data_IF_752691619832
#
_entry.id   IF_752691619832
#
_cell.length_a   1.000
_cell.length_b   1.000
_cell.length_c   1.000
_cell.angle_alpha   90.00
_cell.angle_beta   90.00
_cell.angle_gamma   90.00
#
_symmetry.space_group_name_H-M   'P 1'
#
loop_
_entity.id
_entity.type
_entity.pdbx_description
1 polymer ?
#
# COMPACT_ATOMS: atom_id res chain seq x y z
N UNK A 1 -4.97 2.23 11.71
CA UNK A 1 -6.37 1.86 12.49
C UNK A 1 -7.77 2.90 11.44
N UNK A 2 -7.11 3.90 11.55
CA UNK A 2 -8.16 4.65 10.59
C UNK A 2 -8.31 4.78 9.07
N UNK A 3 -7.64 4.60 8.83
CA UNK A 3 -6.76 4.04 7.18
C UNK A 3 -7.66 2.26 6.77
N UNK A 4 -7.26 1.75 7.68
CA UNK A 4 -7.77 0.39 7.36
C UNK A 4 -9.31 -0.06 7.46
N UNK A 5 -10.04 1.12 7.64
CA UNK A 5 -11.30 1.47 7.66
C UNK A 5 -12.02 1.42 6.31
N UNK A 6 -10.77 1.74 5.26
CA UNK A 6 -11.48 1.70 3.64
C UNK A 6 -11.24 0.68 3.31
N UNK A 7 -10.82 -0.63 3.84
CA UNK A 7 -10.88 -1.85 3.19
C UNK A 7 -12.36 -2.65 3.17
N UNK A 8 -12.95 -2.50 4.47
CA UNK A 8 -14.66 -3.03 3.86
C UNK A 8 -15.22 -2.05 3.39
N UNK A 9 -14.92 -0.50 2.91
CA UNK A 9 -15.73 0.17 2.08
C UNK A 9 -15.34 0.00 0.80
N UNK A 10 -14.15 -0.45 0.51
CA UNK A 10 -13.76 -1.03 -1.09
C UNK A 10 -14.13 -2.50 -0.98
N UNK A 11 -14.48 -3.02 -0.31
CA UNK A 11 -14.84 -4.57 -0.27
C UNK A 11 -16.63 -4.93 -0.77
N UNK A 12 -17.38 -3.62 -0.22
CA UNK A 12 -18.56 -3.20 -0.31
C UNK A 12 -18.88 -2.51 -1.61
N UNK A 13 -18.13 -1.94 -1.72
CA UNK A 13 -18.47 -1.27 -3.12
C UNK A 13 -19.29 -1.62 -4.27
N UNK A 14 -19.07 -2.70 -5.02
CA UNK A 14 -20.43 -3.39 -5.91
C UNK A 14 -21.29 -3.00 -5.38
N UNK A 15 -21.53 -3.23 -3.76
CA UNK A 15 -22.77 -3.55 -3.06
C UNK A 15 -24.19 -1.67 -3.46
N UNK A 16 -23.16 -0.74 -3.52
CA UNK A 16 -23.69 0.50 -3.76
C UNK A 16 -23.56 0.97 -5.25
N UNK A 17 -23.47 -0.31 -6.26
CA UNK A 17 -23.56 0.25 -7.37
C UNK A 17 -24.98 -0.09 -7.81
N UNK A 18 -25.67 0.88 -8.55
CA UNK A 18 -26.80 0.65 -9.32
C UNK A 18 -26.62 1.10 -10.58
N UNK A 19 -27.68 -0.12 -11.28
CA UNK A 19 -27.39 0.06 -13.02
C UNK A 19 -28.90 0.52 -13.32
N UNK A 20 -28.58 1.73 -14.35
CA UNK A 20 -29.46 2.19 -14.92
C UNK A 20 -29.53 2.03 -15.92
N UNK A 21 -30.45 1.30 -16.37
CA UNK A 21 -30.63 0.38 -18.10
C UNK A 21 -30.79 1.79 -18.80
N UNK A 22 -29.94 2.19 -19.79
CA UNK A 22 -31.05 3.52 -20.94
C UNK A 22 -31.33 2.74 -22.14
N UNK A 23 -32.79 3.29 -22.16
CA UNK A 23 -33.36 2.13 -23.63
C UNK A 23 -32.58 2.38 -25.14
N UNK A 24 -31.64 3.27 -25.21
CA UNK A 24 -30.71 3.56 -26.57
C UNK A 24 -29.24 3.81 -26.49
N UNK A 25 -28.59 3.37 -24.81
CA UNK A 25 -27.16 3.39 -24.39
C UNK A 25 -26.51 2.26 -23.77
N UNK A 26 -25.26 2.50 -23.47
CA UNK A 26 -24.61 1.24 -22.64
C UNK A 26 -25.40 1.59 -21.39
N UNK A 27 -25.17 0.48 -20.23
CA UNK A 27 -25.59 0.97 -18.67
C UNK A 27 -25.24 1.66 -18.57
N UNK A 28 -25.64 2.78 -17.54
CA UNK A 28 -24.91 3.70 -16.65
C UNK A 28 -24.91 2.96 -15.48
N UNK A 29 -23.68 3.56 -15.18
CA UNK A 29 -23.55 3.29 -13.38
C UNK A 29 -23.42 4.35 -12.60
N UNK A 30 -24.54 4.45 -11.55
CA UNK A 30 -24.94 5.27 -11.01
C UNK A 30 -24.65 4.88 -9.22
N UNK A 31 -24.46 5.31 -7.97
CA UNK A 31 -23.90 5.17 -6.77
C UNK A 31 -24.77 5.96 -5.92
N UNK A 32 -25.17 5.51 -4.92
CA UNK A 32 -26.64 5.50 -4.13
C UNK A 32 -26.26 6.69 -2.92
N UNK A 33 -26.79 7.68 -2.68
CA UNK A 33 -26.62 9.09 -1.95
C UNK A 33 -25.92 8.65 -1.14
N UNK A 34 -26.55 7.39 0.02
CA UNK A 34 -25.32 6.64 0.88
C UNK A 34 -24.11 6.52 1.02
N UNK A 35 -23.72 5.69 0.21
CA UNK A 35 -22.73 5.64 -0.47
C UNK A 35 -21.41 6.84 -0.27
N UNK A 36 -21.83 8.37 -1.12
CA UNK A 36 -21.48 9.38 -1.22
C UNK A 36 -21.26 9.69 0.31
N UNK A 37 -22.28 9.93 1.03
CA UNK A 37 -22.70 10.80 2.71
C UNK A 37 -21.61 10.03 3.22
N UNK A 38 -21.30 8.29 3.26
CA UNK A 38 -20.39 7.38 4.01
C UNK A 38 -19.17 7.91 4.01
N UNK A 39 -18.31 7.91 3.00
CA UNK A 39 -17.59 8.65 1.99
C UNK A 39 -17.15 9.99 2.91
N UNK A 40 -17.52 10.79 2.45
CA UNK A 40 -17.49 12.26 3.13
C UNK A 40 -16.93 12.36 4.25
N UNK A 41 -18.07 11.54 5.40
CA UNK A 41 -17.68 11.54 6.59
C UNK A 41 -16.83 10.18 7.18
N UNK A 42 -16.71 9.75 6.76
CA UNK A 42 -14.94 9.23 6.77
C UNK A 42 -13.61 9.95 6.42
N UNK A 43 -13.82 10.96 5.29
CA UNK A 43 -12.74 11.58 4.84
C UNK A 43 -12.43 13.19 5.96
N UNK A 44 -14.03 13.18 6.47
CA UNK A 44 -13.88 14.46 7.25
C UNK A 44 -12.74 14.38 8.32
N UNK A 45 -13.77 12.76 9.30
CA UNK A 45 -12.84 12.09 10.58
C UNK A 45 -11.36 11.48 10.17
N UNK A 46 -11.26 11.38 8.99
CA UNK A 46 -9.86 11.11 8.53
C UNK A 46 -8.81 12.16 8.64
N UNK A 47 -9.32 13.26 8.33
CA UNK A 47 -8.58 14.78 7.65
C UNK A 47 -8.33 15.54 9.09
N UNK A 48 -9.39 15.26 10.33
CA UNK A 48 -9.39 16.04 11.47
C UNK A 48 -8.23 15.39 12.31
N UNK A 49 -8.40 13.54 12.41
CA UNK A 49 -7.26 13.14 13.20
C UNK A 49 -5.86 13.67 12.07
N UNK A 50 -5.80 13.24 11.19
CA UNK A 50 -4.61 13.71 10.81
C UNK A 50 -3.74 14.84 10.61
N UNK A 51 -4.62 16.17 10.78
CA UNK A 51 -4.27 17.43 11.35
C UNK A 51 -3.67 17.54 12.48
N UNK A 52 -4.60 16.97 13.63
CA UNK A 52 -3.67 16.96 14.62
C UNK A 52 -2.49 15.99 14.79
N UNK A 53 -2.64 15.25 13.92
CA UNK A 53 -1.39 14.48 14.40
C UNK A 53 -0.03 15.02 13.87
N UNK A 54 -0.03 15.66 12.98
CA UNK A 54 0.91 16.59 12.50
C UNK A 54 1.17 17.83 13.05
N UNK A 55 0.26 18.66 14.16
CA UNK A 55 0.28 19.84 14.45
C UNK A 55 0.92 19.04 16.05
N UNK A 56 0.56 18.15 15.99
CA UNK A 56 1.87 17.72 17.52
C UNK A 56 3.13 16.82 17.05
N UNK A 57 3.36 16.43 16.13
CA UNK A 57 4.41 16.41 15.35
C UNK A 57 5.23 16.97 15.59
N UNK A 58 4.86 18.27 14.40
CA UNK A 58 5.56 19.56 14.66
C UNK A 58 5.76 20.10 15.82
N UNK A 59 4.83 20.01 17.20
CA UNK A 59 5.12 20.45 18.26
C UNK A 59 6.15 20.08 19.14
N UNK A 60 6.32 18.52 18.96
CA UNK A 60 7.53 17.75 19.03
C UNK A 60 8.47 18.41 18.72
N UNK A 61 8.98 18.22 17.45
CA UNK A 61 9.96 18.68 16.51
C UNK A 61 10.72 20.29 17.27
N UNK A 62 9.92 21.11 17.58
CA UNK A 62 10.38 22.31 18.23
C UNK A 62 10.77 22.42 19.58
N UNK A 63 9.76 21.05 20.16
CA UNK A 63 10.42 21.32 21.87
C UNK A 63 11.61 20.48 21.94
N UNK A 64 12.05 19.37 20.89
CA UNK A 64 13.56 18.96 20.74
C UNK A 64 14.65 19.36 19.94
N UNK A 65 14.49 20.55 19.20
CA UNK A 65 14.71 21.46 18.60
C UNK A 65 15.93 22.77 19.71
N UNK A 66 17.10 22.61 19.84
CA UNK A 66 18.06 23.59 20.86
C UNK A 66 17.48 24.99 20.04
N UNK A 67 17.03 25.88 20.79
CA UNK A 67 16.85 27.52 20.66
C UNK A 67 18.33 27.80 20.22
N UNK A 68 19.36 27.35 20.23
CA UNK A 68 20.45 27.98 19.83
C UNK A 68 20.62 27.84 18.02
N UNK A 69 20.38 26.55 17.67
CA UNK A 69 20.82 25.74 16.48
C UNK A 69 19.13 25.39 15.86
N UNK A 70 17.93 25.44 16.27
CA UNK A 70 16.58 25.39 16.50
C UNK A 70 16.05 25.40 15.11
N UNK A 71 16.40 26.12 13.83
CA UNK A 71 16.16 26.48 12.25
C UNK A 71 16.83 24.90 11.92
N UNK A 72 18.33 24.57 12.08
CA UNK A 72 18.78 23.29 11.21
C UNK A 72 17.94 22.25 12.02
N UNK A 73 17.54 21.75 13.18
CA UNK A 73 17.20 20.50 13.29
C UNK A 73 15.67 20.58 12.97
N UNK A 74 15.17 21.81 13.39
CA UNK A 74 13.48 21.04 12.67
C UNK A 74 13.75 21.43 11.37
N UNK A 75 14.82 21.47 10.64
CA UNK A 75 14.16 21.71 8.64
C UNK A 75 14.82 20.46 8.74
N UNK A 76 15.78 19.64 9.33
CA UNK A 76 16.61 18.39 9.03
C UNK A 76 15.60 17.17 9.54
N UNK A 77 14.67 17.16 10.48
CA UNK A 77 13.40 16.58 11.42
C UNK A 77 12.28 16.51 10.21
N UNK A 78 11.51 17.92 10.04
CA UNK A 78 10.87 17.92 8.78
C UNK A 78 11.42 17.44 7.64
N UNK A 79 12.64 17.39 7.11
CA UNK A 79 13.32 16.26 5.67
C UNK A 79 13.19 14.69 5.78
N UNK A 80 13.53 14.38 7.59
CA UNK A 80 13.27 13.17 8.21
C UNK A 80 12.18 12.86 7.70
N UNK A 81 10.56 13.51 8.20
CA UNK A 81 9.49 13.08 8.46
C UNK A 81 8.90 12.81 7.17
N UNK A 82 9.24 13.89 6.21
CA UNK A 82 8.88 13.89 4.48
C UNK A 82 8.76 12.51 4.00
N UNK A 83 10.74 12.41 4.39
CA UNK A 83 11.22 10.81 3.69
C UNK A 83 10.46 9.43 4.42
N UNK A 84 10.50 9.92 5.81
CA UNK A 84 9.54 8.53 6.38
C UNK A 84 8.17 8.21 5.79
N UNK A 85 7.26 9.48 5.71
CA UNK A 85 5.84 9.34 4.81
C UNK A 85 5.66 8.84 3.73
N UNK A 86 6.73 9.10 2.78
CA UNK A 86 7.05 8.82 1.24
C UNK A 86 7.63 6.95 1.02
N UNK A 87 8.62 7.13 1.75
CA UNK A 87 9.00 5.85 1.73
C UNK A 87 8.16 4.71 1.56
N UNK A 88 7.52 4.09 2.45
CA UNK A 88 6.67 2.89 2.66
C UNK A 88 5.83 3.08 1.77
N UNK A 89 5.09 3.99 1.07
CA UNK A 89 4.06 3.53 0.18
C UNK A 89 5.00 3.16 -1.32
N UNK A 90 6.09 3.50 -1.15
CA UNK A 90 6.56 3.33 -2.82
C UNK A 90 7.07 2.06 -2.55
N UNK A 91 7.33 1.57 -1.64
CA UNK A 91 8.40 -0.11 -1.54
C UNK A 91 7.29 -0.63 -1.07
N UNK A 92 5.67 -0.16 -0.72
CA UNK A 92 4.28 -1.31 -0.58
C UNK A 92 4.02 -1.72 -2.08
N UNK A 93 3.93 -0.23 -2.89
CA UNK A 93 3.23 -0.79 -4.23
C UNK A 93 3.92 -1.56 -5.24
N UNK A 94 5.12 -1.18 -4.73
CA UNK A 94 6.31 -2.52 -5.60
C UNK A 94 6.30 -3.68 -5.48
N UNK A 95 5.65 -4.00 -3.81
CA UNK A 95 5.49 -5.55 -3.36
C UNK A 95 4.13 -5.93 -4.04
N UNK A 96 3.41 -5.13 -4.16
CA UNK A 96 1.58 -5.54 -4.61
C UNK A 96 1.87 -6.53 -5.74
N UNK A 97 2.03 -6.27 -7.21
CA UNK A 97 2.34 -7.04 -8.48
C UNK A 97 2.68 -8.49 -8.06
N UNK A 98 4.05 -8.67 -6.93
CA UNK A 98 4.59 -10.26 -6.76
C UNK A 98 3.71 -10.59 -6.06
N UNK A 99 3.31 -9.94 -5.36
CA UNK A 99 2.51 -10.80 -4.11
C UNK A 99 1.06 -10.83 -4.48
N UNK A 100 0.27 -10.24 -5.62
CA UNK A 100 -0.85 -10.52 -6.30
C UNK A 100 -0.93 -12.28 -6.89
N UNK A 101 -1.37 -13.17 -7.13
CA UNK A 101 -1.74 -14.56 -8.01
C UNK A 101 -3.57 -14.04 -8.40
N UNK A 102 -2.97 -14.57 -9.50
CA UNK A 102 -3.28 -14.08 -10.85
C UNK A 102 -4.15 -16.26 -11.55
N UNK A 103 -4.78 -16.27 -12.03
CA UNK A 103 -4.79 -17.52 -12.80
C UNK A 103 -5.99 -17.27 -14.14
N UNK A 104 -5.83 -18.05 -15.14
CA UNK A 104 -6.73 -17.85 -16.63
C UNK A 104 -7.72 -19.27 -16.09
N UNK A 105 -9.20 -18.63 -16.01
CA UNK A 105 -9.97 -19.34 -15.97
C UNK A 105 -11.06 -19.97 -17.26
N UNK A 106 -11.89 -21.16 -17.53
CA UNK A 106 -12.54 -20.76 -18.45
C UNK A 106 -12.01 -21.50 -19.68
N UNK A 107 -10.67 -21.88 -19.76
CA UNK A 107 -9.92 -22.30 -20.88
C UNK A 107 -11.06 -22.97 -21.88
N UNK A 108 -10.93 -23.03 -22.90
CA UNK A 108 -11.53 -24.12 -24.19
C UNK A 108 -9.79 -25.16 -24.20
N UNK A 109 -9.96 -26.37 -23.59
CA UNK A 109 -9.11 -27.15 -23.39
C UNK A 109 -8.78 -27.86 -24.90
N UNK A 110 -9.70 -27.79 -25.84
CA UNK A 110 -9.40 -28.00 -26.98
C UNK A 110 -8.96 -26.98 -28.03
N UNK A 111 -9.18 -26.11 -27.70
CA UNK A 111 -7.91 -24.64 -28.34
C UNK A 111 -6.75 -24.41 -27.50
N UNK A 112 -6.31 -24.69 -26.49
CA UNK A 112 -5.43 -24.79 -25.77
C UNK A 112 -4.07 -26.00 -26.40
N UNK A 113 -4.78 -27.26 -26.44
CA UNK A 113 -4.32 -28.31 -27.06
C UNK A 113 -3.50 -28.26 -28.77
N UNK A 114 -4.26 -27.37 -29.26
CA UNK A 114 -4.08 -27.01 -30.80
C UNK A 114 -2.79 -26.09 -30.55
N UNK A 115 -2.89 -24.53 -29.94
CA UNK A 115 -1.94 -23.70 -29.83
C UNK A 115 -0.71 -24.40 -28.88
N UNK A 116 -0.78 -25.18 -28.10
CA UNK A 116 0.08 -26.14 -27.50
C UNK A 116 1.40 -26.90 -29.10
N UNK A 117 0.31 -27.54 -29.19
CA UNK A 117 0.62 -28.71 -30.20
C UNK A 117 1.78 -27.37 -31.53
N UNK A 118 0.89 -25.98 -31.80
CA UNK A 118 1.90 -25.40 -32.71
C UNK A 118 2.93 -24.35 -32.30
N UNK A 119 3.01 -24.69 -30.79
CA UNK A 119 3.90 -23.73 -30.33
C UNK A 119 5.12 -24.26 -29.72
N UNK A 120 5.30 -25.61 -29.43
CA UNK A 120 6.57 -26.56 -29.07
C UNK A 120 6.52 -28.06 -30.39
N UNK A 121 7.20 -27.59 -31.13
CA UNK A 121 7.80 -28.62 -32.12
C UNK A 121 8.24 -29.70 -31.23
N UNK A 122 7.73 -30.64 -30.83
CA UNK A 122 7.52 -31.84 -31.46
C UNK A 122 7.00 -32.97 -30.36
N UNK A 123 6.19 -34.21 -30.03
CA UNK A 123 6.45 -35.36 -30.74
C UNK A 123 6.28 -36.13 -28.93
N UNK A 124 5.55 -35.18 -28.10
CA UNK A 124 5.53 -36.21 -26.85
C UNK A 124 3.53 -36.75 -26.77
N UNK A 125 2.96 -37.37 -25.71
CA UNK A 125 2.12 -37.99 -25.77
C UNK A 125 1.23 -36.53 -25.29
N UNK A 126 0.25 -35.86 -25.74
CA UNK A 126 0.14 -34.62 -25.55
C UNK A 126 -1.17 -34.94 -24.15
N UNK A 127 -0.98 -35.27 -22.77
CA UNK A 127 -1.80 -35.31 -21.62
C UNK A 127 -2.20 -34.12 -21.14
N UNK A 128 -3.28 -33.73 -20.32
CA UNK A 128 -4.08 -32.14 -19.97
C UNK A 128 -2.91 -31.76 -18.72
N UNK A 129 -1.87 -32.78 -17.74
CA UNK A 129 -1.29 -32.04 -17.37
C UNK A 129 -0.23 -31.29 -17.97
N UNK A 130 0.49 -31.89 -19.05
CA UNK A 130 1.32 -31.03 -19.51
C UNK A 130 0.79 -29.65 -20.34
N UNK A 131 -0.11 -29.62 -20.86
CA UNK A 131 -1.10 -28.22 -21.43
C UNK A 131 -1.21 -27.32 -20.38
N UNK A 132 -1.50 -28.21 -19.37
CA UNK A 132 -2.01 -26.99 -17.79
C UNK A 132 -0.85 -26.27 -17.13
N UNK A 133 0.26 -27.56 -17.28
CA UNK A 133 1.66 -26.43 -16.72
C UNK A 133 2.06 -26.07 -17.95
N UNK A 134 2.18 -25.80 -19.37
CA UNK A 134 2.25 -24.69 -19.96
C UNK A 134 1.48 -23.97 -20.11
N UNK A 135 0.31 -23.68 -19.38
CA UNK A 135 -0.83 -22.58 -19.67
C UNK A 135 -0.68 -21.56 -18.59
N UNK A 136 0.59 -22.81 -16.99
CA UNK A 136 0.95 -22.20 -15.93
C UNK A 136 2.08 -21.03 -16.25
N UNK A 137 2.78 -21.23 -16.98
CA UNK A 137 3.71 -20.46 -17.29
C UNK A 137 3.84 -19.30 -18.33
N UNK A 138 2.82 -19.68 -19.56
CA UNK A 138 3.11 -19.13 -20.49
C UNK A 138 1.37 -17.69 -20.80
N UNK A 139 0.08 -18.32 -20.13
CA UNK A 139 -0.88 -17.21 -19.77
C UNK A 139 -0.99 -16.98 -18.41
N UNK A 140 0.29 -15.77 -17.79
CA UNK A 140 0.38 -15.60 -16.38
C UNK A 140 -0.71 -14.41 -16.03
N UNK A 141 -1.39 -13.96 -16.51
CA UNK A 141 -2.30 -12.72 -16.46
C UNK A 141 -1.71 -11.73 -15.98
N UNK A 142 0.01 -11.63 -15.84
CA UNK A 142 0.42 -10.50 -15.11
C UNK A 142 1.33 -9.57 -16.18
N UNK A 143 1.84 -9.72 -17.24
CA UNK A 143 2.31 -9.09 -18.20
C UNK A 143 1.45 -9.05 -19.59
N UNK A 144 1.18 -7.98 -19.96
CA UNK A 144 0.56 -8.00 -21.47
C UNK A 144 0.77 -8.98 -22.45
N UNK A 145 2.07 -9.92 -22.80
CA UNK A 145 2.08 -10.91 -23.40
C UNK A 145 1.08 -12.14 -22.86
N UNK A 146 0.94 -12.25 -21.28
CA UNK A 146 0.48 -13.43 -20.61
C UNK A 146 -1.20 -13.05 -20.70
N UNK A 147 -1.75 -11.89 -20.57
CA UNK A 147 -2.92 -11.96 -20.67
C UNK A 147 -3.28 -11.99 -22.00
N UNK A 148 -2.76 -11.45 -22.89
CA UNK A 148 -3.06 -11.77 -24.23
C UNK A 148 -3.11 -13.31 -24.78
N UNK A 149 -2.34 -13.82 -24.19
CA UNK A 149 -1.97 -15.86 -24.57
C UNK A 149 -3.37 -16.04 -23.78
N UNK A 150 -3.77 -15.56 -22.44
CA UNK A 150 -4.92 -16.43 -21.99
C UNK A 150 -5.87 -15.88 -22.47
N UNK A 151 -6.20 -14.69 -23.28
CA UNK A 151 -7.79 -14.52 -24.27
C UNK A 151 -7.16 -15.16 -25.17
N UNK A 152 -6.15 -15.42 -26.18
CA UNK A 152 -6.03 -16.32 -26.94
C UNK A 152 -6.50 -17.19 -26.85
N UNK A 153 -6.80 -18.05 -25.73
CA UNK A 153 -7.10 -19.55 -25.71
C UNK A 153 -8.66 -19.82 -24.88
N UNK A 154 -9.47 -18.37 -25.23
CA UNK A 154 -10.96 -18.00 -24.66
C UNK A 154 -10.86 -17.57 -23.37
N UNK A 155 -9.95 -17.84 -22.58
CA UNK A 155 -10.04 -17.81 -21.32
C UNK A 155 -9.99 -16.11 -20.81
N UNK A 156 -10.56 -16.27 -19.35
CA UNK A 156 -10.72 -15.17 -18.33
C UNK A 156 -9.43 -14.98 -17.23
N UNK A 157 -8.68 -13.74 -17.39
CA UNK A 157 -8.03 -13.39 -16.07
C UNK A 157 -8.65 -12.94 -15.09
N UNK A 158 -8.83 -14.01 -13.63
CA UNK A 158 -9.51 -13.94 -12.68
C UNK A 158 -8.15 -14.10 -11.45
N UNK A 159 -8.51 -12.79 -10.47
CA UNK A 159 -7.88 -12.56 -9.36
C UNK A 159 -7.67 -13.71 -8.28
N UNK A 160 -7.72 -14.42 -8.07
CA UNK A 160 -7.37 -15.43 -7.15
C UNK A 160 -7.40 -14.81 -5.52
N UNK A 161 -6.09 -14.15 -5.63
CA UNK A 161 -5.92 -13.56 -4.27
C UNK A 161 -5.14 -11.81 -4.86
N UNK A 162 -5.68 -10.88 -4.37
CA UNK A 162 -5.19 -9.49 -4.58
C UNK A 162 -3.87 -9.55 -3.27
N UNK A 163 -2.82 -9.25 -3.76
CA UNK A 163 -1.43 -8.99 -2.65
C UNK A 163 -2.11 -7.87 -2.29
N UNK A 164 -2.26 -6.32 -2.49
CA UNK A 164 -3.12 -5.52 -1.67
C UNK A 164 -3.61 -6.04 -0.43
N UNK A 165 -4.97 -6.66 -0.17
CA UNK A 165 -5.00 -7.10 0.98
C UNK A 165 -4.22 -7.91 1.96
N UNK A 166 -3.23 -8.24 1.62
CA UNK A 166 -2.39 -9.60 2.04
C UNK A 166 -1.19 -8.50 2.65
N UNK A 167 -0.94 -7.66 1.89
CA UNK A 167 -0.01 -6.38 2.33
C UNK A 167 -0.49 -5.52 3.18
N UNK A 168 -2.00 -5.23 3.39
CA UNK A 168 -2.21 -4.43 4.34
C UNK A 168 -2.41 -5.08 5.29
N UNK A 169 -2.46 -6.10 5.58
CA UNK A 169 -2.76 -7.44 6.87
C UNK A 169 -1.81 -7.21 7.56
N UNK A 170 -0.08 -7.38 6.69
CA UNK A 170 0.86 -7.05 6.88
C UNK A 170 1.54 -6.51 7.80
N UNK A 171 0.79 -5.10 6.98
CA UNK A 171 1.22 -3.69 7.40
C UNK A 171 0.75 -2.96 8.94
N UNK A 172 -0.46 -3.72 8.97
CA UNK A 172 -0.90 -3.86 9.95
C UNK A 172 0.19 -4.35 11.35
N UNK A 173 -0.42 -5.80 11.61
CA UNK A 173 0.50 -6.07 12.16
C UNK A 173 1.56 -6.28 12.52
N UNK A 174 2.52 -5.06 11.44
CA UNK A 174 3.74 -4.94 11.87
C UNK A 174 3.79 -3.72 12.32
N UNK A 175 2.55 -2.71 12.26
CA UNK A 175 2.67 -1.37 12.72
C UNK A 175 2.31 -1.48 13.87
N UNK A 176 1.12 -2.43 14.03
CA UNK A 176 0.85 -2.72 16.11
C UNK A 176 2.02 -2.91 16.67
N UNK A 177 3.01 -4.59 16.23
CA UNK A 177 4.05 -4.90 16.65
C UNK A 177 4.98 -3.84 16.45
N UNK A 178 5.60 -3.12 16.00
CA UNK A 178 6.25 -1.86 16.01
C UNK A 178 5.67 -1.29 17.14
N UNK A 179 5.04 -0.16 17.33
CA UNK A 179 4.09 0.59 18.13
C UNK A 179 4.15 0.26 19.85
N UNK A 180 3.95 -1.54 19.94
CA UNK A 180 3.91 -1.82 21.14
C UNK A 180 5.50 -1.98 21.59
N UNK A 181 6.05 -2.67 20.81
CA UNK A 181 7.68 -3.24 21.53
C UNK A 181 8.15 -2.36 21.33
N UNK A 182 8.36 -0.64 20.29
CA UNK A 182 9.57 -0.14 20.59
C UNK A 182 8.89 1.18 20.60
N UNK A 183 8.18 1.46 19.60
CA UNK A 183 7.59 3.39 19.46
C UNK A 183 7.27 3.63 20.93
N UNK A 184 6.12 2.89 21.69
CA UNK A 184 5.51 3.25 22.68
C UNK A 184 6.94 3.71 23.83
N UNK A 185 7.85 2.98 24.01
CA UNK A 185 8.91 2.94 25.22
C UNK A 185 9.90 3.85 24.47
N UNK A 186 10.38 4.14 23.45
CA UNK A 186 10.96 5.18 23.17
C UNK A 186 10.59 6.40 23.31
N UNK A 187 9.38 6.60 22.60
CA UNK A 187 8.64 7.79 22.88
C UNK A 187 8.36 8.40 24.99
N UNK A 188 7.61 7.51 25.32
CA UNK A 188 8.08 7.52 27.10
C UNK A 188 9.21 8.01 27.48
N UNK A 189 10.19 7.27 27.22
CA UNK A 189 11.97 7.46 27.71
C UNK A 189 12.29 9.12 27.06
N UNK A 190 11.78 9.64 26.12
CA UNK A 190 12.00 10.64 25.36
C UNK A 190 11.11 11.63 25.77
N UNK A 191 10.28 11.62 26.61
CA UNK A 191 8.99 12.67 27.00
C UNK A 191 9.66 12.91 28.42
N UNK A 192 10.04 12.08 28.62
CA UNK A 192 10.66 12.32 30.52
C UNK A 192 11.85 12.82 30.47
N UNK A 193 12.76 13.02 29.73
CA UNK A 193 13.94 13.86 29.70
C UNK A 193 13.78 15.02 29.17
N UNK A 194 14.45 15.76 30.61
CA UNK A 194 14.56 17.35 30.67
C UNK A 194 14.47 17.71 29.37
N UNK A 195 14.32 19.11 28.84
CA UNK A 195 14.82 19.85 27.65
C UNK A 195 16.13 20.25 27.42
N UNK A 196 16.73 20.22 29.12
CA UNK A 196 17.81 20.29 28.52
C UNK A 196 19.01 19.54 28.39
N UNK A 197 18.98 17.94 28.39
CA UNK A 197 19.00 17.20 27.28
C UNK A 197 19.29 17.21 26.08
N UNK A 198 18.66 17.93 25.31
CA UNK A 198 18.64 18.03 24.21
C UNK A 198 19.04 19.21 23.32
N UNK A 199 19.85 20.36 24.54
CA UNK A 199 20.46 21.57 24.32
C UNK A 199 22.22 20.67 24.19
N UNK A 200 22.23 21.60 23.48
CA UNK A 200 24.03 21.86 22.80
C UNK A 200 25.03 22.77 24.00
N UNK A 201 25.32 21.68 24.90
CA UNK A 201 26.40 22.43 25.96
C UNK A 201 27.81 22.99 25.19
N UNK A 202 28.18 24.35 25.15
CA UNK A 202 29.46 24.58 25.05
C UNK A 202 29.91 24.44 26.38
N UNK A 203 31.20 23.66 26.13
CA UNK A 203 32.46 23.58 26.96
C UNK A 203 32.94 24.94 26.88
N UNK A 204 32.46 25.80 28.07
CA UNK A 204 33.35 27.02 27.71
C UNK A 204 35.34 26.82 27.56
N UNK A 205 35.66 27.44 26.51
CA UNK A 205 36.52 27.07 26.35
C UNK A 205 37.47 28.04 27.74
N UNK A 206 38.34 27.73 28.05
CA UNK A 206 39.10 27.74 29.53
C UNK A 206 40.02 29.43 28.87
N UNK A 207 39.01 30.38 29.52
CA UNK A 207 39.63 31.75 28.60
C UNK A 207 39.72 32.30 29.94
N UNK A 208 41.32 32.71 28.98
CA UNK A 208 42.32 33.29 30.06
C UNK A 208 42.13 33.87 31.11
N UNK A 209 42.67 33.11 32.43
CA UNK A 209 43.00 34.09 33.77
C UNK A 209 43.74 35.50 33.15
N UNK A 210 42.64 36.54 33.50
CA UNK A 210 43.18 37.63 33.53
C UNK A 210 44.23 37.80 35.02
N UNK A 211 45.45 37.92 34.41
CA UNK A 211 46.48 38.39 35.95
C UNK A 211 46.61 39.63 35.87
#
# INVERSE_FOLDING_TARGET
>A
LLASLTVPLVHYMPYFRQVVENATGPPTYVFSATFYILILCKMVIYSVFSHVMFVCQMAYHARVSDPSIGGTYMTLLNTAANLAASLPATLMLYLVDPLTWRSCDGLDLAQAINVYANSTPAASPISESIVRDWISRNATCKAAAGMEACKALKGTCHTILDGFYVEIGVCILVGVISYFAFLRQVAGKLDLLPVSSYRYRHTPLACCRKD
#
